data_IF_626362004264
#
_entry.id   IF_626362004264
#
_cell.length_a   1.000
_cell.length_b   1.000
_cell.length_c   1.000
_cell.angle_alpha   90.00
_cell.angle_beta   90.00
_cell.angle_gamma   90.00
#
_symmetry.space_group_name_H-M   'P 1'
#
loop_
_entity.id
_entity.type
_entity.pdbx_description
1 polymer ?
#
# COMPACT_ATOMS: atom_id res chain seq x y z
N UNK A 1 5.16 -6.34 -24.48
CA UNK A 1 5.65 -6.79 -23.08
C UNK A 1 4.48 -5.78 -22.57
N UNK A 2 4.03 -6.58 -20.97
CA UNK A 2 2.83 -5.82 -21.04
C UNK A 2 3.37 -5.25 -19.95
N UNK A 3 2.68 -4.04 -20.49
CA UNK A 3 2.66 -2.61 -19.62
C UNK A 3 2.38 -2.35 -17.78
N UNK A 4 3.59 -2.57 -17.32
CA UNK A 4 3.66 -2.53 -15.83
C UNK A 4 3.72 -1.10 -15.80
N UNK A 5 2.47 -0.90 -14.51
CA UNK A 5 2.43 0.04 -13.75
C UNK A 5 3.67 1.20 -13.01
N UNK A 6 4.24 2.33 -13.58
CA UNK A 6 5.62 2.31 -13.17
C UNK A 6 5.24 3.05 -11.72
N UNK A 7 4.33 3.52 -10.96
CA UNK A 7 4.09 3.77 -9.29
C UNK A 7 4.40 2.10 -8.67
N UNK A 8 3.69 1.36 -8.91
CA UNK A 8 3.58 -0.13 -8.40
C UNK A 8 5.17 -0.92 -8.85
N UNK A 9 6.40 -0.93 -9.78
CA UNK A 9 7.50 -0.80 -9.77
C UNK A 9 8.11 0.01 -9.00
N UNK A 10 8.04 1.45 -8.88
CA UNK A 10 8.68 2.18 -7.84
C UNK A 10 8.51 2.01 -6.59
N UNK A 11 6.87 1.57 -6.28
CA UNK A 11 6.25 1.13 -4.63
C UNK A 11 5.90 2.52 -4.43
N UNK A 12 5.50 3.57 -5.09
CA UNK A 12 4.96 4.64 -4.67
C UNK A 12 3.32 4.57 -4.97
N UNK A 13 2.47 5.32 -4.48
CA UNK A 13 1.14 5.70 -4.72
C UNK A 13 1.32 6.49 -6.04
N UNK A 14 -0.17 6.28 -6.34
CA UNK A 14 -0.64 6.81 -7.52
C UNK A 14 -0.92 8.45 -7.55
N UNK A 15 -0.21 9.30 -8.30
CA UNK A 15 0.66 10.58 -8.42
C UNK A 15 1.03 11.34 -7.56
N UNK A 16 2.48 9.92 -6.87
CA UNK A 16 3.85 10.48 -6.27
C UNK A 16 4.65 11.51 -7.29
N UNK A 17 4.82 12.77 -6.23
CA UNK A 17 6.30 13.44 -7.35
C UNK A 17 7.39 12.92 -8.14
N UNK A 18 7.91 13.72 -8.68
CA UNK A 18 9.05 13.73 -9.65
C UNK A 18 10.07 13.39 -8.65
N UNK A 19 10.42 14.03 -7.43
CA UNK A 19 10.99 13.84 -6.83
C UNK A 19 11.08 12.84 -5.42
N UNK A 20 9.95 12.53 -5.10
CA UNK A 20 9.49 10.76 -4.51
C UNK A 20 10.08 9.98 -5.45
N UNK A 21 9.43 9.73 -6.53
CA UNK A 21 9.65 8.96 -7.58
C UNK A 21 11.52 8.38 -7.90
N UNK A 22 12.53 9.70 -7.90
CA UNK A 22 13.71 9.63 -7.69
C UNK A 22 14.48 9.18 -6.47
N UNK A 23 13.61 9.23 -5.31
CA UNK A 23 14.28 8.73 -3.87
C UNK A 23 13.65 7.58 -4.11
N UNK A 24 12.65 7.13 -4.68
CA UNK A 24 12.07 5.74 -4.65
C UNK A 24 13.16 4.79 -4.95
N UNK A 25 12.88 5.55 -6.77
CA UNK A 25 14.30 4.37 -7.24
C UNK A 25 15.63 4.28 -6.48
N UNK A 26 16.50 5.52 -6.00
CA UNK A 26 17.85 5.04 -5.12
C UNK A 26 17.71 4.19 -4.46
N UNK A 27 16.40 4.29 -3.34
CA UNK A 27 16.02 3.22 -2.56
C UNK A 27 16.33 1.74 -2.79
N UNK A 28 15.42 1.40 -3.83
CA UNK A 28 15.10 0.34 -4.48
C UNK A 28 16.47 0.00 -4.77
N UNK A 29 17.49 0.38 -5.85
CA UNK A 29 18.17 0.84 -6.56
C UNK A 29 19.59 -0.10 -5.53
N UNK A 30 19.59 0.73 -4.17
CA UNK A 30 20.53 0.24 -3.25
C UNK A 30 20.14 -0.92 -2.47
N UNK A 31 18.77 -1.40 -2.45
CA UNK A 31 18.02 -2.82 -2.31
C UNK A 31 18.98 -3.88 -3.17
N UNK A 32 18.41 -3.64 -4.49
CA UNK A 32 18.87 -4.63 -5.27
C UNK A 32 19.74 -5.55 -5.61
N UNK A 33 20.78 -4.40 -5.36
CA UNK A 33 22.39 -4.37 -5.34
C UNK A 33 22.50 -5.43 -4.21
N UNK A 34 22.03 -6.15 -3.61
CA UNK A 34 22.32 -6.71 -2.46
C UNK A 34 21.63 -8.09 -1.99
N UNK A 35 20.59 -8.64 -3.50
CA UNK A 35 19.74 -9.54 -4.00
C UNK A 35 20.25 -10.15 -4.78
N UNK A 36 21.64 -9.69 -5.30
CA UNK A 36 22.38 -10.62 -6.72
C UNK A 36 22.28 -10.73 -8.09
N UNK A 37 22.57 -11.95 -8.55
CA UNK A 37 21.87 -12.27 -9.82
C UNK A 37 20.34 -11.33 -10.43
N UNK A 38 19.46 -11.69 -9.64
CA UNK A 38 18.01 -11.40 -9.91
C UNK A 38 17.73 -10.24 -10.15
N UNK A 39 19.19 -9.47 -9.49
CA UNK A 39 18.48 -7.84 -9.94
C UNK A 39 18.75 -7.05 -10.89
N UNK A 40 19.57 -8.07 -11.99
CA UNK A 40 19.57 -7.26 -13.45
C UNK A 40 18.27 -6.75 -14.18
N UNK A 41 17.42 -7.91 -13.80
CA UNK A 41 15.85 -7.80 -14.68
C UNK A 41 14.89 -6.79 -13.92
N UNK A 42 15.14 -6.67 -12.64
CA UNK A 42 14.54 -5.73 -11.67
C UNK A 42 15.19 -4.23 -11.63
N UNK A 43 16.52 -4.67 -11.56
CA UNK A 43 17.26 -2.96 -11.91
C UNK A 43 16.54 -2.45 -13.48
N UNK A 44 16.29 -3.40 -14.69
CA UNK A 44 15.81 -2.80 -15.71
C UNK A 44 14.28 -2.03 -16.14
N UNK A 45 14.13 -2.72 -15.02
CA UNK A 45 12.34 -2.34 -14.61
C UNK A 45 12.33 -1.34 -13.70
N UNK A 46 13.26 -1.27 -12.89
CA UNK A 46 13.26 0.13 -12.44
C UNK A 46 13.72 1.19 -13.20
N UNK A 47 14.44 0.99 -14.29
CA UNK A 47 15.13 2.32 -15.06
C UNK A 47 13.78 2.54 -15.78
N UNK A 48 12.68 1.66 -16.85
CA UNK A 48 11.76 2.13 -17.59
C UNK A 48 10.35 2.55 -16.77
N UNK A 49 10.65 2.23 -14.72
CA UNK A 49 9.45 3.07 -14.40
C UNK A 49 9.87 4.57 -14.52
N UNK A 50 11.36 4.51 -14.15
CA UNK A 50 11.67 6.29 -13.61
C UNK A 50 11.59 6.67 -14.88
N UNK A 51 11.68 6.41 -15.96
CA UNK A 51 11.97 7.21 -17.32
C UNK A 51 10.43 7.31 -18.06
N UNK A 52 9.21 6.71 -17.74
CA UNK A 52 8.12 6.68 -17.72
C UNK A 52 7.36 7.60 -17.57
N UNK A 53 8.05 8.03 -16.02
CA UNK A 53 7.30 8.84 -14.95
C UNK A 53 7.84 10.49 -15.19
N UNK A 54 9.28 9.98 -16.07
CA UNK A 54 9.84 11.72 -16.35
C UNK A 54 9.33 12.25 -17.55
N UNK A 55 8.67 11.18 -18.71
CA UNK A 55 8.45 11.41 -19.90
C UNK A 55 6.49 11.80 -19.43
N UNK A 56 6.37 11.03 -18.56
CA UNK A 56 4.62 11.38 -18.43
C UNK A 56 4.24 12.95 -18.40
N UNK A 57 3.11 13.08 -18.61
CA UNK A 57 1.93 14.59 -18.48
C UNK A 57 1.84 14.83 -17.38
N UNK A 58 2.33 16.07 -16.53
CA UNK A 58 1.92 16.68 -15.46
C UNK A 58 0.95 16.15 -14.46
N UNK A 59 0.18 15.95 -15.58
CA UNK A 59 -1.56 15.61 -14.87
C UNK A 59 -1.80 14.06 -14.79
N UNK A 60 -1.11 13.29 -14.01
CA UNK A 60 -1.61 12.14 -13.39
C UNK A 60 -2.86 11.43 -13.93
N UNK A 61 -4.19 12.43 -14.30
CA UNK A 61 -5.03 11.77 -14.25
C UNK A 61 -5.66 11.73 -15.92
N UNK A 62 -4.79 12.22 -16.59
CA UNK A 62 -4.62 12.51 -17.71
C UNK A 62 -3.82 11.49 -18.23
N UNK A 63 -3.48 10.39 -17.27
CA UNK A 63 -2.90 8.71 -17.44
C UNK A 63 -4.02 7.83 -17.30
N UNK A 64 -5.22 8.27 -16.78
CA UNK A 64 -6.17 7.27 -16.40
C UNK A 64 -6.97 7.59 -17.98
N UNK A 65 -6.61 6.29 -18.58
CA UNK A 65 -7.26 5.53 -19.53
C UNK A 65 -8.83 5.71 -19.22
N UNK A 66 -9.67 6.03 -20.07
CA UNK A 66 -11.41 5.99 -20.06
C UNK A 66 -11.59 4.51 -19.28
N UNK A 67 -11.80 4.58 -18.44
CA UNK A 67 -12.81 3.36 -17.88
C UNK A 67 -13.74 2.58 -18.80
N UNK A 68 -13.40 1.69 -20.11
CA UNK A 68 -14.28 1.48 -20.62
C UNK A 68 -15.60 0.16 -19.57
N UNK A 69 -16.75 0.70 -19.31
CA UNK A 69 -17.53 -0.51 -18.87
C UNK A 69 -17.71 -1.01 -19.85
N UNK A 70 -17.65 -2.51 -19.70
CA UNK A 70 -18.55 -3.43 -20.72
C UNK A 70 -19.64 -2.85 -20.78
N UNK A 71 -19.83 -3.73 -22.22
CA UNK A 71 -21.01 -3.08 -22.56
C UNK A 71 -22.24 -3.97 -22.55
N UNK A 72 -22.11 -4.97 -22.41
CA UNK A 72 -22.67 -6.65 -21.63
C UNK A 72 -23.19 -6.03 -20.28
N UNK A 73 -24.44 -5.52 -19.57
CA UNK A 73 -24.86 -5.54 -18.59
C UNK A 73 -25.06 -6.43 -18.09
N UNK A 74 -24.75 -8.02 -18.17
CA UNK A 74 -24.72 -9.15 -17.28
C UNK A 74 -23.36 -9.30 -16.52
N UNK A 75 -21.97 -8.28 -16.96
CA UNK A 75 -21.24 -8.54 -16.13
C UNK A 75 -21.14 -7.78 -15.07
N UNK A 76 -22.14 -7.08 -14.83
CA UNK A 76 -22.19 -6.13 -13.51
C UNK A 76 -23.68 -7.08 -12.34
N UNK A 77 -24.11 -8.12 -13.34
CA UNK A 77 -24.91 -8.91 -12.02
C UNK A 77 -24.01 -9.80 -11.56
N UNK A 78 -24.75 -10.01 -10.18
CA UNK A 78 -24.07 -10.90 -8.56
C UNK A 78 -24.68 -12.03 -9.24
N UNK A 79 -23.97 -13.17 -9.24
CA UNK A 79 -24.57 -14.28 -9.17
C UNK A 79 -24.98 -14.54 -7.84
N UNK A 80 -25.60 -15.56 -7.76
CA UNK A 80 -26.09 -15.68 -6.50
C UNK A 80 -25.60 -16.04 -5.45
N UNK A 81 -24.53 -16.81 -5.38
CA UNK A 81 -22.70 -16.72 -4.15
C UNK A 81 -22.47 -14.84 -4.20
N UNK A 82 -23.33 -14.31 -4.68
CA UNK A 82 -22.54 -12.56 -4.55
C UNK A 82 -21.30 -12.35 -4.96
N UNK A 83 -20.89 -13.03 -5.72
CA UNK A 83 -19.25 -12.48 -6.87
C UNK A 83 -20.26 -11.92 -8.08
N UNK A 84 -19.57 -11.03 -8.15
CA UNK A 84 -19.53 -10.71 -9.90
C UNK A 84 -18.90 -11.66 -10.98
N UNK A 85 -19.89 -12.14 -11.78
CA UNK A 85 -19.93 -12.78 -13.45
C UNK A 85 -18.50 -12.61 -13.74
N UNK A 86 -18.20 -14.00 -14.51
CA UNK A 86 -16.43 -14.17 -14.39
C UNK A 86 -15.83 -13.15 -15.44
N UNK A 87 -16.45 -11.85 -14.99
CA UNK A 87 -15.49 -10.24 -15.56
C UNK A 87 -14.16 -10.66 -14.90
N UNK A 88 -13.37 -9.69 -15.80
CA UNK A 88 -12.25 -9.64 -15.66
C UNK A 88 -11.75 -8.90 -14.05
N UNK A 89 -13.06 -8.36 -13.24
CA UNK A 89 -12.88 -7.62 -12.12
C UNK A 89 -12.91 -8.72 -10.69
N UNK A 90 -13.37 -10.27 -10.55
CA UNK A 90 -13.20 -10.71 -9.95
C UNK A 90 -11.86 -11.44 -9.26
N UNK A 91 -11.38 -10.52 -8.96
CA UNK A 91 -9.87 -10.94 -8.31
C UNK A 91 -10.33 -12.41 -7.05
N UNK A 92 -9.79 -13.09 -7.32
CA UNK A 92 -10.50 -14.13 -5.74
C UNK A 92 -9.83 -13.87 -4.77
N UNK A 93 -11.23 -13.38 -3.62
CA UNK A 93 -10.31 -12.52 -2.33
C UNK A 93 -9.17 -13.67 -1.50
N UNK A 94 -8.38 -12.20 -1.61
CA UNK A 94 -7.14 -12.82 -0.85
C UNK A 94 -7.22 -13.03 0.50
N UNK A 95 -7.36 -13.99 1.80
CA UNK A 95 -7.64 -14.65 2.85
C UNK A 95 -6.63 -13.14 3.58
N UNK A 96 -7.02 -12.47 3.83
CA UNK A 96 -6.18 -11.47 5.11
C UNK A 96 -5.80 -12.58 6.10
N UNK A 97 -4.71 -12.33 6.64
CA UNK A 97 -4.27 -12.68 7.52
C UNK A 97 -5.11 -12.43 8.97
N UNK A 98 -5.42 -13.24 9.82
CA UNK A 98 -5.94 -13.20 11.12
C UNK A 98 -6.19 -11.59 11.84
N UNK A 99 -7.39 -10.70 11.98
CA UNK A 99 -7.26 -9.50 12.57
C UNK A 99 -7.24 -9.81 13.89
N UNK A 100 -6.54 -9.30 15.01
CA UNK A 100 -6.20 -9.60 15.89
C UNK A 100 -7.45 -9.39 16.23
N UNK A 101 -7.52 -10.14 17.88
CA UNK A 101 -9.01 -9.83 18.39
C UNK A 101 -9.01 -8.61 18.90
N UNK A 102 -10.20 -7.87 18.84
CA UNK A 102 -10.88 -6.46 19.40
C UNK A 102 -10.69 -6.31 20.97
N UNK A 103 -10.78 -7.76 21.39
CA UNK A 103 -11.56 -7.45 22.77
C UNK A 103 -9.72 -7.41 23.44
N UNK A 104 -8.75 -8.45 22.69
CA UNK A 104 -7.05 -8.42 23.24
C UNK A 104 -6.65 -6.82 22.82
N UNK A 105 -6.95 -5.92 21.80
CA UNK A 105 -6.65 -4.90 21.48
C UNK A 105 -7.38 -4.09 22.50
N UNK A 106 -8.59 -3.99 23.05
CA UNK A 106 -9.18 -2.83 23.88
C UNK A 106 -8.53 -3.29 25.60
N UNK A 107 -8.10 -4.82 25.99
CA UNK A 107 -7.32 -4.66 26.94
C UNK A 107 -6.04 -4.28 27.10
N UNK A 108 -5.28 -4.26 25.96
CA UNK A 108 -4.22 -3.81 25.64
C UNK A 108 -4.02 -2.17 26.12
N UNK A 109 -5.03 -1.60 25.66
CA UNK A 109 -5.32 -0.44 25.27
C UNK A 109 -5.55 -0.01 26.75
N UNK A 110 -6.96 -0.41 27.65
CA UNK A 110 -6.78 0.03 29.27
C UNK A 110 -6.02 -0.45 30.08
N UNK A 111 -5.05 -1.37 29.92
CA UNK A 111 -3.59 -1.16 30.82
C UNK A 111 -2.72 -0.33 30.46
N UNK A 112 -2.76 0.43 29.46
CA UNK A 112 -1.83 1.32 29.01
C UNK A 112 -2.28 2.39 29.19
N UNK A 113 -3.73 2.69 28.85
CA UNK A 113 -4.16 3.78 30.01
C UNK A 113 -3.99 4.30 31.22
N UNK A 114 -4.33 3.12 32.11
CA UNK A 114 -4.32 3.49 33.28
C UNK A 114 -2.80 3.10 34.03
N UNK A 115 -1.65 2.44 33.41
CA UNK A 115 -0.33 3.00 33.91
C UNK A 115 -0.18 4.21 33.66
N UNK A 116 -0.55 5.11 32.77
CA UNK A 116 -0.48 6.56 32.48
C UNK A 116 -1.32 7.15 33.56
N UNK A 117 -2.28 7.16 33.78
CA UNK A 117 -3.40 7.44 34.90
C UNK A 117 -2.63 7.70 36.17
N UNK A 118 -2.35 6.35 36.72
CA UNK A 118 -1.45 6.19 37.90
C UNK A 118 -0.15 6.78 37.54
N UNK A 119 0.49 6.82 37.30
CA UNK A 119 2.30 7.46 36.92
C UNK A 119 1.43 9.11 37.34
N UNK A 120 0.59 9.76 35.94
CA UNK A 120 0.48 11.01 36.49
C UNK A 120 -0.03 11.36 37.90
N UNK A 121 -0.82 10.25 38.52
CA UNK A 121 -1.18 10.92 40.19
C UNK A 121 0.01 10.58 41.06
N UNK A 122 0.89 9.55 40.67
CA UNK A 122 1.73 9.36 41.85
C UNK A 122 2.92 10.78 41.44
N UNK A 123 2.94 11.53 40.56
CA UNK A 123 3.61 12.23 40.40
C UNK A 123 2.89 13.84 41.01
N UNK A 124 1.62 13.94 41.22
CA UNK A 124 0.76 14.83 42.26
C UNK A 124 0.87 14.55 43.20
N UNK A 125 0.91 13.45 44.12
CA UNK A 125 1.18 13.21 45.47
C UNK A 125 2.49 13.65 45.74
N UNK A 126 3.59 14.16 45.39
CA UNK A 126 5.05 13.81 45.83
C UNK A 126 5.29 12.85 46.48
N UNK A 127 6.80 12.69 46.68
CA UNK A 127 7.44 11.22 47.92
C UNK A 127 6.78 11.63 49.43
N UNK A 128 6.33 10.67 49.92
CA UNK A 128 5.92 11.04 50.78
C UNK A 128 6.88 11.12 52.14
N UNK A 129 6.27 12.19 52.94
CA UNK A 129 7.19 12.85 53.77
C UNK A 129 8.10 11.57 54.31
N UNK A 130 8.95 11.47 55.27
CA UNK A 130 10.18 10.87 56.07
C UNK A 130 9.33 10.73 57.43
#
# INVERSE_FOLDING_TARGET
>A
MERRNPYLVLGLPFGASRDEAVRAFARRTKFLRRLGPESRARHTDLTGALHELETAPPDPAARMAPYRIPADPRTAELTADGVFGPGVFAPEPETLTQTPDVGDLRRAAAFEYLRLVVRARGQRLGPPAP
#
